data_IF_780057709485
#
_entry.id   IF_780057709485
#
_cell.length_a   1.000
_cell.length_b   1.000
_cell.length_c   1.000
_cell.angle_alpha   90.00
_cell.angle_beta   90.00
_cell.angle_gamma   90.00
#
_symmetry.space_group_name_H-M   'P 1'
#
loop_
_entity.id
_entity.type
_entity.pdbx_description
1 polymer ?
#
# COMPACT_ATOMS: atom_id res chain seq x y z
N UNK A 1 -26.85 1.89 -4.91
CA UNK A 1 -26.07 2.41 -5.89
C UNK A 1 -26.34 4.25 -5.37
N UNK A 2 -25.27 4.10 -5.64
CA UNK A 2 -24.97 5.47 -5.23
C UNK A 2 -24.78 6.73 -6.29
N UNK A 3 -24.80 8.12 -6.10
CA UNK A 3 -24.61 8.75 -7.53
C UNK A 3 -22.86 8.65 -7.89
N UNK A 4 -22.54 8.94 -9.04
CA UNK A 4 -21.43 9.35 -9.26
C UNK A 4 -20.82 9.95 -8.89
N UNK A 5 -21.12 11.26 -8.79
CA UNK A 5 -20.41 12.22 -8.04
C UNK A 5 -19.87 12.22 -6.83
N UNK A 6 -20.15 10.91 -5.84
CA UNK A 6 -19.79 10.83 -4.84
C UNK A 6 -18.72 9.56 -4.70
N UNK A 7 -18.41 8.82 -6.54
CA UNK A 7 -17.37 7.91 -6.30
C UNK A 7 -16.03 8.36 -6.38
N UNK A 8 -15.59 9.96 -6.60
CA UNK A 8 -14.58 10.50 -6.43
C UNK A 8 -14.21 10.95 -5.40
N UNK A 9 -15.32 11.07 -4.84
CA UNK A 9 -15.22 11.99 -3.34
C UNK A 9 -13.66 11.27 -2.12
N UNK A 10 -14.02 12.14 -1.20
CA UNK A 10 -12.86 11.05 -0.10
C UNK A 10 -13.62 10.11 0.55
N UNK A 11 -14.93 10.20 0.64
CA UNK A 11 -16.35 9.47 0.97
C UNK A 11 -16.70 8.87 -0.55
N UNK A 12 -15.91 7.86 -1.06
CA UNK A 12 -15.77 7.33 -2.10
C UNK A 12 -17.04 6.01 -1.48
N UNK A 13 -17.90 5.46 -2.47
CA UNK A 13 -18.98 4.74 -1.91
C UNK A 13 -18.81 3.65 -3.10
N UNK A 14 -18.21 2.84 -3.47
CA UNK A 14 -17.91 1.78 -4.50
C UNK A 14 -18.41 0.19 -3.72
N UNK A 15 -19.34 -0.29 -4.74
CA UNK A 15 -19.59 -1.34 -4.19
C UNK A 15 -18.83 -2.54 -4.66
N UNK A 16 -17.93 -3.44 -4.27
CA UNK A 16 -17.18 -4.25 -5.22
C UNK A 16 -17.86 -5.34 -5.76
N UNK A 17 -17.67 -6.00 -6.88
CA UNK A 17 -17.83 -6.69 -7.48
C UNK A 17 -18.38 -8.20 -6.98
N UNK A 18 -19.25 -9.21 -6.89
CA UNK A 18 -18.53 -10.66 -6.09
C UNK A 18 -17.68 -11.15 -6.74
N UNK A 19 -16.69 -12.09 -5.69
CA UNK A 19 -15.58 -12.29 -5.81
C UNK A 19 -14.06 -11.60 -5.82
N UNK A 20 -14.61 -9.96 -5.88
CA UNK A 20 -13.57 -8.83 -6.01
C UNK A 20 -13.34 -9.09 -4.22
N UNK A 21 -11.61 -8.75 -4.33
CA UNK A 21 -10.87 -8.60 -3.18
C UNK A 21 -11.14 -6.99 -2.56
N UNK A 22 -11.29 -6.07 -3.23
CA UNK A 22 -11.45 -4.78 -2.70
C UNK A 22 -12.65 -4.63 -1.21
N UNK A 23 -12.58 -5.50 -0.65
CA UNK A 23 -13.03 -5.38 0.96
C UNK A 23 -12.20 -5.51 1.62
N UNK A 24 -10.63 -5.46 0.89
CA UNK A 24 -9.73 -5.32 2.22
C UNK A 24 -9.48 -3.66 2.24
N UNK A 25 -9.44 -2.96 1.87
CA UNK A 25 -9.32 -0.90 1.28
C UNK A 25 -10.71 -0.68 1.71
N UNK A 26 -11.90 -0.95 2.03
CA UNK A 26 -12.99 -0.70 2.48
C UNK A 26 -13.71 -0.63 3.44
N UNK A 27 -14.26 0.32 4.03
CA UNK A 27 -14.90 -0.08 5.70
C UNK A 27 -16.34 0.06 5.28
N UNK A 28 -17.09 -0.64 5.92
CA UNK A 28 -18.76 -0.15 5.86
C UNK A 28 -19.47 0.91 6.90
N UNK A 29 -19.91 1.87 6.47
CA UNK A 29 -20.25 2.89 7.29
C UNK A 29 -21.60 2.91 7.45
N UNK A 30 -22.33 3.43 8.33
CA UNK A 30 -23.50 4.01 8.17
C UNK A 30 -23.99 5.12 8.60
N UNK A 31 -24.13 5.96 7.25
CA UNK A 31 -24.38 7.54 7.57
C UNK A 31 -25.01 7.42 8.19
N UNK A 32 -25.25 9.22 9.09
CA UNK A 32 -26.01 9.42 9.80
C UNK A 32 -27.28 9.81 8.80
N UNK A 33 -28.99 9.45 9.50
CA UNK A 33 -30.21 10.02 8.25
C UNK A 33 -29.89 8.89 7.38
N UNK A 34 -29.20 7.75 7.55
CA UNK A 34 -29.67 6.72 6.40
C UNK A 34 -29.65 5.38 6.74
N UNK A 35 -30.26 4.40 6.15
CA UNK A 35 -30.94 3.13 6.81
C UNK A 35 -30.20 2.24 5.62
N UNK A 36 -29.21 2.06 4.61
CA UNK A 36 -28.00 1.46 4.52
C UNK A 36 -26.68 1.67 4.03
N UNK A 37 -26.19 1.04 4.58
CA UNK A 37 -25.02 0.83 4.79
C UNK A 37 -24.37 1.05 3.59
N UNK A 38 -22.79 1.79 3.62
CA UNK A 38 -22.05 2.20 2.46
C UNK A 38 -20.91 1.35 2.79
N UNK A 39 -20.25 1.61 1.41
CA UNK A 39 -18.84 0.84 1.28
C UNK A 39 -18.07 1.86 1.18
N UNK A 40 -17.06 2.13 1.93
CA UNK A 40 -16.24 3.43 1.82
C UNK A 40 -14.71 3.03 1.40
N UNK A 41 -14.29 3.69 -0.08
CA UNK A 41 -12.71 3.41 0.00
C UNK A 41 -11.79 3.97 0.73
N UNK A 42 -10.87 3.24 1.80
CA UNK A 42 -10.68 3.95 2.49
C UNK A 42 -9.09 4.87 2.51
N UNK A 43 -8.41 4.16 1.22
CA UNK A 43 -7.12 4.64 0.49
C UNK A 43 -7.59 6.17 -0.32
N UNK A 44 -8.21 6.59 -0.81
CA UNK A 44 -8.87 7.70 -1.29
C UNK A 44 -8.80 8.93 0.10
N UNK A 45 -8.78 8.65 1.48
CA UNK A 45 -8.66 9.35 2.98
C UNK A 45 -7.45 9.81 2.79
N UNK A 46 -7.76 11.44 3.21
CA UNK A 46 -6.40 11.68 3.97
C UNK A 46 -6.15 11.12 4.75
N UNK A 47 -4.62 11.52 5.70
CA UNK A 47 -4.22 11.09 6.29
C UNK A 47 -2.81 11.52 6.84
N UNK A 48 -2.28 11.11 7.73
CA UNK A 48 -1.19 11.39 8.34
C UNK A 48 0.02 10.23 8.59
N UNK A 49 1.13 10.39 8.27
CA UNK A 49 1.79 9.13 8.57
C UNK A 49 2.86 8.73 9.84
N UNK A 50 2.56 7.71 10.61
CA UNK A 50 2.98 7.45 11.78
C UNK A 50 3.47 5.79 11.76
N UNK A 51 3.89 5.52 12.72
CA UNK A 51 4.97 4.39 12.50
C UNK A 51 6.07 4.71 13.00
N UNK A 52 7.26 3.71 13.14
CA UNK A 52 8.77 3.99 13.18
C UNK A 52 9.51 3.01 12.32
N UNK A 53 9.11 2.10 11.25
CA UNK A 53 9.50 1.54 10.73
C UNK A 53 10.26 0.55 11.52
N UNK A 54 11.57 -0.07 10.78
CA UNK A 54 12.51 -1.03 11.07
C UNK A 54 13.89 -0.81 10.39
N UNK A 55 14.73 -0.57 11.06
CA UNK A 55 16.69 -0.81 10.73
C UNK A 55 16.63 -2.07 9.88
N UNK A 56 17.06 -1.52 8.79
CA UNK A 56 17.19 -2.35 7.60
C UNK A 56 18.95 -2.69 7.58
N UNK A 57 18.96 -4.11 7.49
CA UNK A 57 20.41 -4.59 7.91
C UNK A 57 20.82 -5.24 6.10
N UNK A 58 21.50 -5.34 5.45
CA UNK A 58 21.85 -6.48 4.12
C UNK A 58 20.61 -5.68 2.95
N UNK A 59 20.31 -6.77 2.33
CA UNK A 59 19.36 -6.56 1.54
C UNK A 59 18.21 -6.43 1.67
N UNK A 60 17.52 -5.26 1.28
CA UNK A 60 16.25 -4.80 1.95
C UNK A 60 15.11 -5.56 1.58
N UNK A 61 15.18 -5.85 0.01
CA UNK A 61 13.63 -6.76 -0.14
C UNK A 61 14.10 -7.84 -0.75
N UNK A 62 14.74 -8.54 0.14
CA UNK A 62 15.29 -10.27 -0.44
C UNK A 62 13.95 -10.77 0.11
N UNK A 63 13.11 -10.25 1.43
CA UNK A 63 11.98 -11.30 1.81
C UNK A 63 10.92 -10.84 1.75
N UNK A 64 10.85 -9.51 0.04
CA UNK A 64 9.33 -9.46 -0.06
C UNK A 64 8.77 -10.11 -0.63
N UNK A 65 9.31 -11.38 -0.88
CA UNK A 65 8.71 -12.46 -1.01
C UNK A 65 8.13 -13.76 -0.70
N UNK A 66 7.86 -13.00 0.94
CA UNK A 66 7.51 -14.43 1.93
C UNK A 66 7.51 -13.49 2.76
N UNK A 67 6.24 -14.22 3.88
CA UNK A 67 5.37 -13.54 5.33
C UNK A 67 4.76 -12.37 4.30
N UNK A 68 4.85 -11.10 5.42
CA UNK A 68 4.06 -9.79 5.49
C UNK A 68 5.04 -9.06 4.32
N UNK A 69 6.28 -9.65 3.59
CA UNK A 69 6.95 -8.87 2.69
C UNK A 69 7.99 -8.29 3.46
N UNK A 70 9.01 -7.29 2.89
CA UNK A 70 9.94 -6.39 3.80
C UNK A 70 9.18 -5.42 4.24
N UNK A 71 9.93 -4.89 5.29
CA UNK A 71 9.50 -3.68 5.98
C UNK A 71 9.43 -2.49 6.02
N UNK A 72 9.00 -1.57 6.41
CA UNK A 72 9.47 -0.14 5.95
C UNK A 72 10.43 0.21 6.68
N UNK A 73 12.00 1.04 6.00
CA UNK A 73 12.91 1.30 6.83
C UNK A 73 13.02 2.22 7.45
N UNK A 74 13.60 2.23 8.45
CA UNK A 74 13.43 3.47 9.68
C UNK A 74 13.94 4.22 9.38
N UNK A 75 14.61 4.37 8.23
CA UNK A 75 14.67 5.89 7.79
C UNK A 75 14.15 6.76 6.63
N UNK A 76 13.33 5.39 6.36
CA UNK A 76 12.25 6.05 5.67
C UNK A 76 11.41 6.51 6.64
N UNK A 77 10.57 5.51 7.12
CA UNK A 77 9.23 6.34 8.25
C UNK A 77 10.05 7.57 8.77
N UNK A 78 11.30 7.50 9.42
CA UNK A 78 11.51 9.03 9.90
C UNK A 78 11.51 10.45 8.71
N UNK A 79 11.57 10.48 7.87
CA UNK A 79 11.15 10.94 6.61
C UNK A 79 9.49 11.50 6.18
N UNK A 80 9.11 10.76 6.35
CA UNK A 80 7.57 10.98 6.20
C UNK A 80 7.04 10.86 7.51
N UNK A 81 7.38 10.57 9.07
CA UNK A 81 6.77 10.60 9.77
C UNK A 81 5.78 12.08 10.14
N UNK A 82 4.51 12.16 10.34
CA UNK A 82 4.14 13.46 10.35
C UNK A 82 3.55 14.13 9.08
N UNK A 83 4.12 13.32 8.36
CA UNK A 83 3.77 14.32 6.74
C UNK A 83 2.43 13.79 6.28
N UNK A 84 1.33 15.07 5.85
CA UNK A 84 0.02 14.43 5.44
C UNK A 84 -0.22 14.22 3.70
N UNK A 85 -0.90 13.39 3.67
CA UNK A 85 -1.50 13.19 2.24
C UNK A 85 -2.82 12.83 2.10
N UNK A 86 -3.39 13.90 0.16
CA UNK A 86 -4.52 13.76 0.41
C UNK A 86 -5.06 12.16 -0.07
N UNK A 87 -4.49 11.00 -0.26
CA UNK A 87 -4.64 9.88 -0.33
C UNK A 87 -3.52 8.80 -0.44
N UNK A 88 -3.67 7.49 -0.29
CA UNK A 88 -2.58 6.76 -0.46
C UNK A 88 -1.55 6.71 -1.37
N UNK A 89 -1.87 6.76 -3.34
CA UNK A 89 -1.23 7.08 -3.97
C UNK A 89 0.00 8.05 -3.76
N UNK A 90 -0.19 9.19 -3.07
CA UNK A 90 0.63 10.25 -3.27
C UNK A 90 1.60 10.03 -1.81
N UNK A 91 0.85 8.95 -0.76
CA UNK A 91 1.94 8.67 -0.03
C UNK A 91 2.86 7.84 -0.42
N UNK A 92 2.24 6.63 -1.48
CA UNK A 92 3.35 6.00 -2.12
C UNK A 92 4.12 6.60 -2.80
N UNK A 93 3.71 7.64 -3.79
CA UNK A 93 5.14 8.41 -4.15
C UNK A 93 5.91 8.95 -3.52
N UNK A 94 5.69 9.37 -2.73
CA UNK A 94 6.86 10.20 -1.68
C UNK A 94 7.85 9.11 -1.23
N UNK A 95 7.23 7.72 -0.85
CA UNK A 95 7.49 7.19 -0.29
C UNK A 95 8.95 6.37 -1.31
N UNK A 96 8.50 5.67 -2.27
CA UNK A 96 9.45 5.97 -3.42
C UNK A 96 10.63 6.59 -3.67
N UNK A 97 10.16 7.98 -3.81
CA UNK A 97 10.80 8.94 -3.72
C UNK A 97 11.77 9.42 -2.76
N UNK A 98 11.30 9.29 -1.51
CA UNK A 98 12.40 8.97 -0.57
C UNK A 98 13.36 8.01 -0.25
N UNK A 99 12.75 6.75 -0.53
CA UNK A 99 13.78 5.29 -1.08
C UNK A 99 15.15 5.95 -1.85
N UNK A 100 14.55 7.03 -3.48
CA UNK A 100 15.57 6.81 -4.03
C UNK A 100 16.86 7.73 -3.77
N UNK A 101 16.52 8.72 -2.37
CA UNK A 101 17.20 9.68 -1.72
C UNK A 101 18.07 9.28 -0.73
N UNK A 102 17.70 7.85 -0.23
CA UNK A 102 18.80 7.14 0.59
C UNK A 102 19.61 6.81 -0.10
N UNK A 103 21.16 6.75 0.48
CA UNK A 103 21.69 6.12 -0.36
C UNK A 103 22.50 4.69 -0.04
N UNK A 104 21.84 4.62 1.36
CA UNK A 104 21.93 2.38 1.55
C UNK A 104 20.87 2.12 0.97
N UNK A 105 19.55 2.16 0.68
CA UNK A 105 18.74 1.63 -0.28
C UNK A 105 19.08 1.88 -1.64
N UNK A 106 19.33 3.24 -2.07
CA UNK A 106 19.00 3.35 -3.21
C UNK A 106 20.51 2.72 -4.80
N UNK A 107 21.54 2.29 -3.49
CA UNK A 107 22.32 1.63 -4.32
C UNK A 107 22.14 0.49 -4.19
N UNK A 108 20.86 -0.31 -3.63
CA UNK A 108 20.51 -1.70 -3.46
C UNK A 108 19.88 -1.75 -5.64
N UNK A 109 19.36 -0.98 -5.82
CA UNK A 109 18.49 -0.62 -7.21
C UNK A 109 19.87 -0.67 -8.15
N UNK A 110 18.94 -1.54 -9.49
CA UNK A 110 19.94 -1.38 -10.84
C UNK A 110 19.55 0.14 -11.43
N UNK A 111 20.24 0.61 -12.40
CA UNK A 111 19.88 1.59 -12.87
C UNK A 111 18.20 2.39 -13.45
N UNK A 112 17.68 0.96 -14.26
CA UNK A 112 16.43 1.04 -14.62
C UNK A 112 15.37 1.35 -13.22
N UNK A 113 15.69 0.83 -12.24
CA UNK A 113 14.94 0.78 -11.16
C UNK A 113 14.89 2.03 -10.44
N UNK A 114 16.19 2.67 -10.25
CA UNK A 114 16.52 3.39 -10.06
C UNK A 114 16.17 4.54 -10.64
N UNK A 115 15.67 4.94 -12.11
CA UNK A 115 15.09 6.12 -12.19
C UNK A 115 13.62 6.01 -12.35
N UNK A 116 13.06 4.35 -11.98
CA UNK A 116 11.35 5.03 -11.86
C UNK A 116 11.27 5.10 -10.45
N UNK A 117 12.18 4.94 -9.36
CA UNK A 117 12.04 5.36 -7.65
C UNK A 117 12.32 6.94 -8.05
N UNK A 118 13.18 7.40 -8.07
CA UNK A 118 13.13 8.72 -8.64
C UNK A 118 12.49 9.82 -9.10
N UNK A 119 11.31 8.70 -10.09
CA UNK A 119 9.84 9.74 -10.23
C UNK A 119 8.57 9.11 -9.28
N UNK A 120 9.38 8.50 -8.50
CA UNK A 120 8.07 8.49 -7.42
C UNK A 120 7.31 7.31 -7.55
N UNK A 121 7.66 5.79 -8.66
CA UNK A 121 7.25 4.91 -8.98
C UNK A 121 7.90 3.77 -8.59
N UNK A 122 7.23 2.73 -8.14
CA UNK A 122 7.63 1.68 -7.54
C UNK A 122 8.59 0.65 -8.74
N UNK A 123 9.69 0.25 -7.92
CA UNK A 123 10.59 -0.67 -9.03
C UNK A 123 9.70 -2.19 -9.77
N UNK A 124 10.18 -2.54 -10.85
CA UNK A 124 9.82 -4.06 -11.38
C UNK A 124 10.42 -5.07 -10.35
N UNK A 125 10.04 -6.22 -10.10
CA UNK A 125 10.24 -6.95 -9.79
C UNK A 125 11.35 -8.09 -10.75
N UNK A 126 11.67 -9.32 -10.39
CA UNK A 126 11.95 -10.43 -11.19
C UNK A 126 10.64 -10.87 -12.16
N UNK A 127 10.88 -11.36 -13.20
CA UNK A 127 9.80 -11.65 -14.13
C UNK A 127 9.16 -13.08 -13.16
N UNK A 128 9.48 -13.88 -12.59
CA UNK A 128 9.36 -15.19 -11.54
C UNK A 128 8.34 -14.55 -10.83
N UNK A 129 8.30 -13.11 -10.49
CA UNK A 129 7.72 -12.66 -8.92
C UNK A 129 6.42 -11.81 -9.53
N UNK A 130 6.09 -11.62 -10.70
CA UNK A 130 5.34 -11.07 -11.96
C UNK A 130 4.31 -11.89 -12.16
N UNK A 131 2.98 -11.31 -11.75
CA UNK A 131 2.04 -12.10 -12.01
C UNK A 131 0.95 -11.12 -13.41
N UNK A 132 0.74 -11.54 -14.30
CA UNK A 132 0.35 -10.97 -15.63
C UNK A 132 1.03 -9.73 -15.69
N UNK A 133 0.19 -8.46 -15.74
CA UNK A 133 0.35 -6.79 -15.90
C UNK A 133 0.83 -6.01 -14.75
N UNK A 134 0.85 -7.33 -13.25
CA UNK A 134 1.69 -6.35 -12.28
C UNK A 134 2.83 -7.10 -12.22
N UNK A 135 3.83 -6.20 -12.37
CA UNK A 135 4.96 -6.61 -12.75
C UNK A 135 6.11 -5.70 -11.41
N UNK A 136 5.71 -4.88 -10.53
CA UNK A 136 5.62 -3.68 -9.46
C UNK A 136 6.19 -4.22 -8.16
N UNK A 137 6.78 -3.71 -7.43
CA UNK A 137 6.57 -4.18 -5.89
C UNK A 137 5.15 -3.30 -5.66
N UNK A 138 4.73 -4.02 -4.62
CA UNK A 138 3.64 -3.50 -3.62
C UNK A 138 3.77 -3.06 -2.44
N UNK A 139 2.88 -2.11 -1.78
CA UNK A 139 3.01 -1.63 -0.54
C UNK A 139 1.55 -2.84 0.26
N UNK A 140 1.73 -3.37 0.85
CA UNK A 140 0.81 -4.63 1.97
C UNK A 140 0.12 -3.52 3.04
N UNK A 141 -1.03 -4.16 3.55
CA UNK A 141 -1.43 -3.77 4.64
C UNK A 141 -2.06 -5.14 5.26
N UNK A 142 -0.66 -4.95 6.37
CA UNK A 142 -0.46 -6.35 7.25
C UNK A 142 -2.06 -6.86 7.82
N UNK A 143 -2.45 -5.65 8.64
CA UNK A 143 -3.65 -5.63 8.96
C UNK A 143 -4.69 -5.23 8.00
N UNK A 144 -5.68 -5.50 7.11
CA UNK A 144 -6.13 -5.32 6.35
C UNK A 144 -6.93 -4.18 6.65
N UNK A 145 -7.36 -3.14 5.93
CA UNK A 145 -8.07 -1.61 6.19
C UNK A 145 -9.39 -1.90 6.60
N UNK A 146 -9.96 -3.20 5.90
CA UNK A 146 -11.35 -3.50 6.13
C UNK A 146 -12.01 -4.40 7.98
N UNK A 147 -10.57 -4.52 8.52
CA UNK A 147 -10.19 -5.11 9.70
C UNK A 147 -9.73 -4.15 10.80
N UNK A 148 -9.72 -2.94 10.80
CA UNK A 148 -9.08 -1.36 10.99
C UNK A 148 -7.94 -1.51 11.10
N UNK A 149 -7.15 -2.23 10.22
CA UNK A 149 -5.73 -1.70 9.82
C UNK A 149 -5.76 -0.23 9.75
N UNK A 150 -4.53 0.38 10.31
CA UNK A 150 -4.28 1.92 9.57
C UNK A 150 -3.74 1.86 8.02
N UNK A 151 -4.28 3.19 7.12
CA UNK A 151 -3.94 3.18 5.89
C UNK A 151 -2.59 3.71 6.45
N UNK A 152 -2.13 4.39 6.86
CA UNK A 152 -0.69 5.56 6.78
C UNK A 152 0.09 4.80 8.19
N UNK A 153 -0.13 4.14 8.76
CA UNK A 153 0.98 3.69 9.76
C UNK A 153 1.58 2.75 9.13
N UNK A 154 3.37 3.42 8.66
CA UNK A 154 4.30 2.41 8.56
C UNK A 154 4.84 0.96 8.76
N UNK A 155 4.19 0.75 10.43
CA UNK A 155 4.50 -0.45 11.08
C UNK A 155 3.45 -1.55 10.76
N UNK A 156 2.26 -0.94 10.00
CA UNK A 156 1.10 -2.05 8.95
C UNK A 156 1.54 -2.18 8.28
N UNK A 157 2.70 -1.82 7.40
CA UNK A 157 2.86 -1.65 5.58
C UNK A 157 3.76 -3.10 5.60
N UNK A 158 4.00 -3.76 4.62
CA UNK A 158 5.01 -4.44 4.20
C UNK A 158 5.31 -4.01 2.38
N UNK A 159 7.12 -4.42 2.18
CA UNK A 159 6.70 -4.09 0.54
C UNK A 159 6.72 -5.76 0.44
N UNK A 160 5.61 -6.47 -0.78
CA UNK A 160 5.77 -7.41 -1.55
C UNK A 160 5.88 -7.02 -2.69
N UNK A 161 6.41 -8.71 -3.53
CA UNK A 161 6.26 -9.00 -5.15
C UNK A 161 4.73 -8.81 -4.98
N UNK A 162 4.48 -8.60 -6.62
CA UNK A 162 3.01 -9.22 -6.67
C UNK A 162 2.43 -10.05 -6.42
N UNK A 163 3.62 -11.16 -7.22
CA UNK A 163 3.20 -12.57 -6.64
C UNK A 163 2.67 -12.92 -5.04
N UNK A 164 3.62 -12.36 -4.66
CA UNK A 164 3.31 -12.50 -2.85
C UNK A 164 2.18 -12.14 -2.11
N UNK A 165 1.79 -10.84 -2.68
CA UNK A 165 0.56 -10.05 -2.35
C UNK A 165 -0.98 -10.90 -2.68
N UNK A 166 -0.21 -11.41 -3.65
CA UNK A 166 -1.70 -12.57 -4.08
C UNK A 166 -2.00 -13.43 -3.54
N UNK A 167 -0.87 -14.03 -3.25
CA UNK A 167 -1.08 -15.37 -2.22
C UNK A 167 -1.31 -14.82 -1.22
N UNK A 168 -1.28 -13.73 -0.18
CA UNK A 168 -1.65 -13.75 0.47
C UNK A 168 -3.07 -13.20 0.80
N UNK A 169 -3.41 -12.80 -0.42
CA UNK A 169 -4.94 -12.66 -0.50
C UNK A 169 -5.90 -13.74 -0.75
N UNK A 170 -5.11 -15.14 -1.34
CA UNK A 170 -5.84 -15.85 -1.82
C UNK A 170 -5.86 -17.00 -0.74
N UNK A 171 -4.99 -16.71 0.54
CA UNK A 171 -5.05 -17.36 1.64
C UNK A 171 -6.01 -16.87 2.16
N UNK A 172 -6.47 -15.71 2.80
CA UNK A 172 -7.35 -14.89 3.48
C UNK A 172 -8.61 -15.32 2.70
N UNK A 173 -8.79 -15.76 1.58
CA UNK A 173 -9.99 -15.68 0.52
C UNK A 173 -10.76 -17.37 0.93
N UNK A 174 -9.69 -18.40 1.68
CA UNK A 174 -9.81 -19.74 2.15
C UNK A 174 -10.88 -19.64 3.53
N UNK A 175 -10.74 -18.45 3.82
CA UNK A 175 -10.99 -18.76 5.54
C UNK A 175 -12.64 -18.01 5.92
#
# INVERSE_FOLDING_TARGET
VYPESEINSPWSTETPAPGERPFRDYILVHPAGTFDPIYVYIRNQPGQVTGKGQKISGTWLADAGQGNGSPIPSQIADKLRGRTFSNFDDFRQAFWLEVSKDPELSRQFRSNNLTHIQKGNSPFTREQDSVGGRERYELHHITPISQGGEVYNVDNMGVTTSKRHIEIHSSAKGE
#
